data_IF_304979247221
#
_entry.id   IF_304979247221
#
_cell.length_a   1.000
_cell.length_b   1.000
_cell.length_c   1.000
_cell.angle_alpha   90.00
_cell.angle_beta   90.00
_cell.angle_gamma   90.00
#
_symmetry.space_group_name_H-M   'P 1'
#
loop_
_entity.id
_entity.type
_entity.pdbx_description
1 polymer ?
#
# COMPACT_ATOMS: atom_id res chain seq x y z
N UNK A 1 7.57 -17.35 16.29
CA UNK A 1 6.46 -18.36 16.33
C UNK A 1 6.12 -18.92 14.84
N UNK A 2 6.35 -20.06 14.79
CA UNK A 2 6.05 -20.46 13.38
C UNK A 2 4.59 -20.70 13.19
N UNK A 3 4.10 -19.95 12.67
CA UNK A 3 2.72 -19.54 12.48
C UNK A 3 1.86 -20.94 11.91
N UNK A 4 0.94 -21.66 12.88
CA UNK A 4 0.89 -23.24 12.89
C UNK A 4 -0.21 -23.22 12.01
N UNK A 5 -0.10 -23.47 10.37
CA UNK A 5 -0.97 -23.49 9.46
C UNK A 5 -2.18 -24.47 9.12
N UNK A 6 -3.48 -23.55 9.28
CA UNK A 6 -4.97 -23.68 9.42
C UNK A 6 -4.89 -24.96 9.61
N UNK A 7 -4.55 -25.88 7.93
CA UNK A 7 -5.14 -27.15 8.34
C UNK A 7 -4.28 -27.82 9.27
N UNK A 8 -2.97 -27.49 9.43
CA UNK A 8 -2.33 -28.69 10.99
C UNK A 8 -3.30 -28.47 12.18
N UNK A 9 -4.07 -27.00 12.70
CA UNK A 9 -4.75 -26.91 13.28
C UNK A 9 -6.34 -27.47 13.27
N UNK A 10 -6.51 -27.62 12.13
CA UNK A 10 -7.99 -28.35 12.02
C UNK A 10 -7.97 -29.79 11.77
N UNK A 11 -6.27 -30.56 11.58
CA UNK A 11 -5.86 -31.81 11.82
C UNK A 11 -5.58 -31.84 12.76
N UNK A 12 -5.65 -31.73 13.88
CA UNK A 12 -5.39 -31.73 15.47
C UNK A 12 -6.51 -31.72 16.16
N UNK A 13 -7.56 -30.81 15.81
CA UNK A 13 -8.55 -30.68 16.35
C UNK A 13 -9.88 -31.85 15.78
N UNK A 14 -9.37 -32.46 14.59
CA UNK A 14 -10.74 -32.93 13.73
C UNK A 14 -11.51 -34.44 14.61
N UNK A 15 -10.35 -34.83 14.93
CA UNK A 15 -11.31 -36.55 15.48
C UNK A 15 -11.99 -36.00 17.23
N UNK A 16 -11.83 -34.63 17.79
CA UNK A 16 -13.02 -34.08 18.40
C UNK A 16 -14.11 -33.28 18.08
N UNK A 17 -14.34 -33.05 16.92
CA UNK A 17 -15.24 -32.25 15.77
C UNK A 17 -16.85 -33.28 15.93
N UNK A 18 -17.79 -32.01 15.87
CA UNK A 18 -18.68 -32.49 16.40
C UNK A 18 -19.15 -32.30 14.76
N UNK A 19 -20.17 -33.35 14.26
CA UNK A 19 -20.75 -34.10 12.68
C UNK A 19 -20.40 -32.28 12.32
N UNK A 20 -21.31 -31.37 12.45
CA UNK A 20 -21.09 -30.38 11.94
C UNK A 20 -19.59 -29.32 11.52
N UNK A 21 -19.18 -29.84 12.65
CA UNK A 21 -17.56 -29.31 12.70
C UNK A 21 -16.52 -29.66 11.52
N UNK A 22 -17.34 -31.14 11.21
CA UNK A 22 -16.48 -32.31 10.23
C UNK A 22 -16.79 -31.66 9.14
N UNK A 23 -18.02 -31.42 8.84
CA UNK A 23 -18.26 -30.56 7.73
C UNK A 23 -17.85 -29.71 7.06
N UNK A 24 -17.20 -28.88 8.08
CA UNK A 24 -16.74 -27.65 7.77
C UNK A 24 -15.41 -28.11 7.35
N UNK A 25 -14.98 -29.09 8.21
CA UNK A 25 -13.25 -28.87 8.07
C UNK A 25 -13.25 -30.26 6.60
N UNK A 26 -14.00 -30.75 6.36
CA UNK A 26 -13.98 -31.42 5.25
C UNK A 26 -14.19 -30.78 3.99
N UNK A 27 -15.34 -30.09 3.73
CA UNK A 27 -15.41 -28.78 2.67
C UNK A 27 -14.62 -27.88 2.37
N UNK A 28 -13.71 -27.20 3.41
CA UNK A 28 -12.85 -25.99 3.85
C UNK A 28 -11.83 -27.15 3.07
N UNK A 29 -11.48 -28.47 3.08
CA UNK A 29 -10.26 -29.09 3.14
C UNK A 29 -10.40 -29.59 1.15
N UNK A 30 -11.78 -29.50 0.54
CA UNK A 30 -11.50 -29.95 -0.37
C UNK A 30 -12.09 -28.80 -1.10
N UNK A 31 -12.43 -27.95 -0.89
CA UNK A 31 -13.17 -26.38 -1.18
C UNK A 31 -12.36 -25.50 -0.77
N UNK A 32 -11.05 -25.48 -0.30
CA UNK A 32 -10.82 -24.34 0.47
C UNK A 32 -10.57 -22.97 -0.61
N UNK A 33 -10.32 -23.10 -2.08
CA UNK A 33 -10.32 -22.38 -2.60
C UNK A 33 -11.99 -21.23 -2.68
N UNK A 34 -12.57 -21.98 -2.86
CA UNK A 34 -13.66 -21.01 -2.63
C UNK A 34 -14.11 -20.84 -1.12
N UNK A 35 -13.84 -21.79 0.19
CA UNK A 35 -14.13 -21.35 1.38
C UNK A 35 -13.17 -20.37 1.88
N UNK A 36 -12.55 -19.83 1.44
CA UNK A 36 -11.62 -18.61 1.74
C UNK A 36 -12.37 -17.43 1.88
N UNK A 37 -13.36 -17.56 0.24
CA UNK A 37 -13.75 -16.02 0.27
C UNK A 37 -15.43 -16.23 0.99
N UNK A 38 -15.44 -17.25 1.57
CA UNK A 38 -17.23 -17.55 2.42
C UNK A 38 -16.75 -16.38 3.45
N UNK A 39 -18.47 -15.68 3.86
CA UNK A 39 -18.89 -15.36 4.75
C UNK A 39 -18.78 -16.72 6.00
N UNK A 40 -19.17 -16.51 7.29
CA UNK A 40 -19.67 -17.51 8.38
C UNK A 40 -21.17 -17.91 7.89
N UNK A 41 -21.93 -16.73 7.18
CA UNK A 41 -23.06 -17.03 7.20
C UNK A 41 -23.12 -17.77 5.51
N UNK A 42 -22.44 -17.25 4.48
CA UNK A 42 -22.83 -18.20 3.42
C UNK A 42 -21.81 -19.30 3.62
N UNK A 43 -21.02 -19.94 4.52
CA UNK A 43 -20.37 -20.93 4.55
C UNK A 43 -21.22 -21.82 5.18
N UNK A 44 -21.96 -21.44 6.12
CA UNK A 44 -23.41 -22.13 6.78
C UNK A 44 -24.24 -22.34 6.06
N UNK A 45 -24.64 -21.57 4.91
CA UNK A 45 -25.74 -22.05 3.92
C UNK A 45 -25.48 -22.91 2.90
N UNK A 46 -23.91 -22.78 2.24
CA UNK A 46 -23.60 -24.29 1.71
C UNK A 46 -23.79 -25.35 2.48
N UNK A 47 -23.60 -25.46 3.84
CA UNK A 47 -23.31 -27.06 4.25
C UNK A 47 -24.90 -27.08 4.79
N UNK A 48 -25.41 -26.08 4.63
CA UNK A 48 -27.19 -26.40 5.21
C UNK A 48 -26.91 -26.38 7.32
N UNK A 49 -26.09 -25.39 7.63
CA UNK A 49 -25.75 -25.60 9.06
C UNK A 49 -25.58 -23.85 9.57
N UNK A 50 -26.06 -23.65 10.96
CA UNK A 50 -26.45 -22.13 11.15
C UNK A 50 -25.01 -21.62 10.95
N UNK A 51 -24.64 -20.16 10.99
CA UNK A 51 -23.74 -19.11 11.25
C UNK A 51 -23.01 -19.18 12.48
N UNK A 52 -24.18 -19.58 13.51
CA UNK A 52 -23.08 -19.61 14.68
C UNK A 52 -22.50 -20.91 14.82
N UNK A 53 -22.64 -21.87 14.38
CA UNK A 53 -21.94 -23.00 14.08
C UNK A 53 -20.95 -23.35 13.19
N UNK A 54 -20.45 -22.39 12.70
CA UNK A 54 -19.01 -21.73 11.92
C UNK A 54 -18.33 -20.87 12.91
N UNK A 55 -18.87 -20.18 13.82
CA UNK A 55 -17.86 -19.21 14.28
C UNK A 55 -17.69 -20.07 15.55
N UNK A 56 -18.37 -21.00 15.60
CA UNK A 56 -17.81 -21.84 17.07
C UNK A 56 -16.55 -22.81 16.32
N UNK A 57 -17.15 -23.29 14.80
CA UNK A 57 -15.65 -23.95 14.99
C UNK A 57 -14.49 -23.22 14.69
N UNK A 58 -14.52 -21.90 14.19
CA UNK A 58 -13.69 -21.11 14.27
C UNK A 58 -12.91 -21.26 15.59
N UNK A 59 -13.61 -20.63 16.62
CA UNK A 59 -12.89 -20.49 17.73
C UNK A 59 -12.77 -21.79 18.50
N UNK A 60 -13.23 -22.56 18.40
CA UNK A 60 -12.75 -24.32 18.25
C UNK A 60 -11.62 -24.80 18.02
N UNK A 61 -10.76 -24.08 16.92
CA UNK A 61 -9.44 -24.45 16.44
C UNK A 61 -8.55 -22.84 16.95
N UNK A 62 -8.97 -22.31 17.75
CA UNK A 62 -8.03 -21.76 18.27
C UNK A 62 -7.88 -20.31 17.71
N UNK A 63 -8.63 -20.03 17.11
CA UNK A 63 -8.97 -18.78 16.32
C UNK A 63 -10.06 -17.80 16.92
N UNK A 64 -9.71 -16.21 17.36
CA UNK A 64 -10.70 -15.09 18.00
C UNK A 64 -11.88 -14.92 17.06
N UNK A 65 -12.69 -16.09 16.88
CA UNK A 65 -13.73 -15.34 15.60
C UNK A 65 -13.48 -16.11 13.99
N UNK A 66 -14.84 -15.98 13.61
CA UNK A 66 -14.54 -16.47 11.62
C UNK A 66 -13.95 -15.56 11.23
N UNK A 67 -13.74 -14.32 11.46
CA UNK A 67 -12.68 -12.90 10.66
C UNK A 67 -11.66 -13.57 10.75
N UNK A 68 -10.84 -13.32 11.93
CA UNK A 68 -9.38 -13.82 12.61
C UNK A 68 -9.53 -15.43 11.46
N UNK A 69 -9.82 -16.51 11.17
CA UNK A 69 -9.93 -17.86 10.84
C UNK A 69 -9.85 -17.53 9.60
N UNK A 70 -10.81 -16.83 8.99
CA UNK A 70 -10.56 -16.49 7.42
C UNK A 70 -9.27 -15.76 7.08
N UNK A 71 -8.63 -14.54 7.64
CA UNK A 71 -7.67 -14.37 7.24
C UNK A 71 -6.56 -14.84 7.24
N UNK A 72 -6.32 -15.88 8.75
CA UNK A 72 -5.49 -17.15 8.00
C UNK A 72 -5.87 -18.04 7.17
N UNK A 73 -6.60 -18.36 6.90
CA UNK A 73 -7.22 -19.31 5.42
C UNK A 73 -6.59 -19.18 4.44
N UNK A 74 -7.09 -17.27 4.37
CA UNK A 74 -6.61 -16.24 3.37
C UNK A 74 -4.92 -16.57 3.18
N UNK A 75 -4.13 -16.87 4.21
CA UNK A 75 -2.79 -16.26 3.71
C UNK A 75 -2.02 -17.91 3.61
N UNK A 76 -2.83 -18.90 3.81
CA UNK A 76 -2.25 -20.31 3.78
C UNK A 76 -2.69 -20.74 1.69
N UNK A 77 -3.58 -19.50 1.38
CA UNK A 77 -3.97 -19.72 0.57
C UNK A 77 -3.05 -19.04 -0.94
N UNK A 78 -2.74 -17.71 -0.22
CA UNK A 78 -2.20 -17.08 -1.10
C UNK A 78 -0.92 -17.25 -2.30
N UNK A 79 -0.39 -18.19 -1.44
CA UNK A 79 0.76 -19.41 -2.01
C UNK A 79 0.52 -20.15 -3.43
N UNK A 80 -0.82 -20.70 -3.33
CA UNK A 80 -1.48 -21.68 -3.91
C UNK A 80 -1.95 -21.77 -5.16
N UNK A 81 -2.99 -20.61 -4.87
CA UNK A 81 -3.49 -19.90 -5.94
C UNK A 81 -3.36 -18.91 -7.05
N UNK A 82 -3.22 -19.30 -8.22
CA UNK A 82 -2.78 -18.14 -9.40
C UNK A 82 -3.87 -17.05 -9.21
N UNK A 83 -3.28 -15.45 -9.70
CA UNK A 83 -4.23 -14.35 -9.52
C UNK A 83 -6.21 -14.67 -10.48
N UNK A 84 -5.83 -15.51 -11.46
CA UNK A 84 -7.02 -15.62 -12.17
C UNK A 84 -8.15 -16.51 -10.95
N UNK A 85 -7.84 -17.76 -10.62
CA UNK A 85 -8.37 -18.15 -9.87
C UNK A 85 -9.02 -17.72 -8.84
N UNK A 86 -8.36 -16.69 -7.97
CA UNK A 86 -8.43 -15.69 -6.76
C UNK A 86 -9.25 -14.93 -7.37
N UNK A 87 -9.49 -14.23 -8.61
CA UNK A 87 -10.57 -13.58 -9.18
C UNK A 87 -11.62 -13.99 -9.56
N UNK A 88 -11.69 -15.22 -9.82
CA UNK A 88 -12.59 -16.30 -10.12
C UNK A 88 -13.51 -16.49 -8.92
N UNK A 89 -12.93 -17.24 -7.82
CA UNK A 89 -13.63 -17.45 -6.66
C UNK A 89 -14.30 -16.17 -6.21
N UNK A 90 -13.13 -15.12 -5.85
CA UNK A 90 -14.09 -14.21 -5.51
C UNK A 90 -15.56 -13.21 -6.42
N UNK A 91 -15.03 -12.93 -7.79
CA UNK A 91 -16.10 -12.18 -8.93
C UNK A 91 -16.58 -12.95 -9.47
N UNK A 92 -16.19 -14.15 -9.65
CA UNK A 92 -16.72 -15.64 -10.90
C UNK A 92 -18.32 -15.53 -10.80
N UNK A 93 -19.35 -15.30 -9.89
CA UNK A 93 -20.29 -14.87 -9.78
C UNK A 93 -21.21 -13.64 -9.52
N UNK A 94 -20.19 -12.71 -9.49
CA UNK A 94 -20.99 -11.89 -9.45
C UNK A 94 -21.37 -10.29 -10.31
N UNK A 95 -22.39 -9.78 -10.48
CA UNK A 95 -22.58 -8.71 -11.51
C UNK A 95 -21.58 -7.44 -11.60
N UNK A 96 -21.10 -6.97 -12.71
CA UNK A 96 -20.60 -5.75 -12.66
C UNK A 96 -20.49 -4.71 -11.38
N UNK A 97 -21.87 -4.41 -11.27
CA UNK A 97 -22.07 -3.86 -10.17
C UNK A 97 -21.74 -4.28 -8.67
N UNK A 98 -21.95 -5.12 -8.45
CA UNK A 98 -21.46 -6.47 -7.47
C UNK A 98 -19.71 -5.58 -7.57
N UNK A 99 -19.01 -6.18 -8.33
CA UNK A 99 -17.75 -6.35 -8.71
C UNK A 99 -17.46 -4.51 -8.18
N UNK A 100 -17.95 -3.89 -9.03
CA UNK A 100 -17.40 -2.44 -8.52
C UNK A 100 -17.83 -1.25 -6.68
N UNK A 101 -18.67 -1.92 -6.53
CA UNK A 101 -19.33 -1.90 -4.73
C UNK A 101 -17.92 -3.05 -4.05
N UNK A 102 -17.95 -4.03 -4.50
CA UNK A 102 -16.52 -4.92 -3.63
C UNK A 102 -15.80 -4.60 -3.89
N UNK A 103 -14.83 -3.90 -5.07
CA UNK A 103 -13.69 -3.48 -5.22
C UNK A 103 -13.90 -2.15 -4.62
N UNK A 104 -14.26 -1.01 -4.63
CA UNK A 104 -14.38 -0.20 -3.47
C UNK A 104 -14.88 0.06 -2.31
N UNK A 105 -15.28 -0.90 -1.47
CA UNK A 105 -15.21 -1.44 0.02
C UNK A 105 -13.77 -2.22 0.17
N UNK A 106 -13.28 -3.02 -0.44
CA UNK A 106 -12.04 -3.38 -0.09
C UNK A 106 -10.84 -2.80 0.13
N UNK A 107 -11.01 -1.33 -1.19
CA UNK A 107 -10.68 -0.06 -0.91
C UNK A 107 -9.97 0.60 0.28
N UNK A 108 -11.92 0.75 0.72
CA UNK A 108 -11.93 1.52 1.84
C UNK A 108 -11.21 0.52 3.17
N UNK A 109 -10.89 -0.67 2.96
CA UNK A 109 -11.12 -1.94 4.10
C UNK A 109 -9.39 -1.73 4.23
N UNK A 110 -8.51 -1.37 2.64
CA UNK A 110 -7.48 -1.46 2.81
C UNK A 110 -6.55 -0.04 3.49
N UNK A 111 -7.81 0.74 3.41
CA UNK A 111 -7.71 2.58 3.99
C UNK A 111 -7.47 2.55 5.37
N UNK A 112 -8.30 1.75 5.95
CA UNK A 112 -8.63 2.07 6.97
C UNK A 112 -7.30 0.88 7.89
N UNK A 113 -7.24 -0.18 7.40
CA UNK A 113 -6.06 -1.30 8.03
C UNK A 113 -4.94 -0.19 7.88
N UNK A 114 -4.60 0.49 7.02
CA UNK A 114 -3.16 1.38 6.98
C UNK A 114 -3.69 2.56 7.89
N UNK A 115 -4.07 3.26 8.19
CA UNK A 115 -4.71 3.92 9.26
C UNK A 115 -4.60 3.46 10.62
N UNK A 116 -4.91 2.51 10.83
CA UNK A 116 -4.91 1.57 12.13
C UNK A 116 -3.23 0.85 12.07
N UNK A 117 -2.28 0.91 11.39
CA UNK A 117 -1.16 0.50 11.38
C UNK A 117 -0.32 1.42 11.21
N UNK A 118 -0.07 2.76 11.58
CA UNK A 118 0.18 3.94 10.74
C UNK A 118 1.43 4.04 11.90
N UNK A 119 2.89 4.34 11.47
CA UNK A 119 3.69 4.95 12.52
C UNK A 119 4.04 6.58 12.43
N UNK A 120 3.46 7.52 13.11
CA UNK A 120 3.28 8.69 13.30
C UNK A 120 4.89 9.14 12.71
N UNK A 121 6.30 8.33 13.83
CA UNK A 121 7.19 8.69 13.88
C UNK A 121 7.87 8.66 12.64
N UNK A 122 7.81 7.36 12.10
CA UNK A 122 8.24 7.18 10.93
C UNK A 122 7.88 8.21 9.36
N UNK A 123 6.53 8.49 10.03
CA UNK A 123 5.96 9.32 8.60
C UNK A 123 7.06 10.92 8.62
N UNK A 124 7.00 11.28 10.12
CA UNK A 124 7.61 12.78 10.26
C UNK A 124 9.30 13.09 9.83
N UNK A 125 9.60 11.80 10.24
CA UNK A 125 10.93 11.16 10.13
C UNK A 125 11.12 11.17 8.25
N UNK A 126 10.31 10.71 7.56
CA UNK A 126 10.34 10.73 6.12
C UNK A 126 10.07 12.41 5.86
N UNK A 127 9.30 12.71 5.81
CA UNK A 127 9.31 13.93 6.03
C UNK A 127 10.26 15.05 5.87
N UNK A 128 11.20 14.71 7.04
CA UNK A 128 12.35 15.57 7.66
C UNK A 128 13.63 15.08 6.39
N UNK A 129 13.31 13.81 6.26
CA UNK A 129 14.70 13.35 5.68
C UNK A 129 14.37 13.69 3.85
N UNK A 130 13.28 14.08 3.22
CA UNK A 130 13.00 14.16 2.25
C UNK A 130 13.70 15.88 2.39
N UNK A 131 13.10 16.98 2.86
CA UNK A 131 12.77 18.27 3.23
C UNK A 131 14.80 18.25 3.51
N UNK A 132 15.82 17.28 4.47
CA UNK A 132 16.94 17.86 4.24
C UNK A 132 18.10 17.81 3.02
N UNK A 133 16.88 15.91 2.07
CA UNK A 133 18.04 15.59 1.30
C UNK A 133 18.48 16.98 0.55
N UNK A 134 19.88 17.11 -0.29
CA UNK A 134 20.34 17.96 -1.52
C UNK A 134 19.54 17.16 -2.77
N UNK A 135 19.54 15.82 -2.96
CA UNK A 135 19.27 15.60 -4.23
C UNK A 135 18.30 14.28 -3.94
N UNK A 136 16.41 13.77 -4.48
CA UNK A 136 15.76 12.63 -4.23
C UNK A 136 15.94 11.64 -5.37
N UNK A 137 15.79 10.78 -5.16
CA UNK A 137 16.02 9.40 -5.94
C UNK A 137 14.39 8.70 -5.99
N UNK A 138 13.93 8.79 -6.70
CA UNK A 138 12.46 7.83 -6.70
C UNK A 138 12.69 6.49 -7.85
N UNK A 139 12.10 5.17 -6.97
CA UNK A 139 11.99 4.13 -7.71
C UNK A 139 10.83 3.51 -7.53
N UNK A 140 10.17 3.27 -8.61
CA UNK A 140 8.46 2.34 -8.59
C UNK A 140 8.96 1.45 -9.67
N UNK A 141 8.70 0.39 -9.78
CA UNK A 141 8.63 -0.78 -11.29
C UNK A 141 7.16 -1.28 -11.57
N UNK A 142 7.25 -1.37 -12.71
CA UNK A 142 5.83 -2.31 -13.30
C UNK A 142 4.68 -0.87 -12.69
N UNK A 143 3.78 -1.97 -11.81
CA UNK A 143 2.55 -1.23 -11.05
C UNK A 143 3.05 -0.51 -10.09
N UNK A 144 3.88 -0.37 -9.80
CA UNK A 144 4.03 0.75 -8.72
C UNK A 144 5.01 1.78 -9.69
N UNK A 145 5.34 1.74 -10.55
CA UNK A 145 5.67 3.29 -11.79
C UNK A 145 4.67 4.29 -11.76
N UNK A 146 3.56 4.27 -11.97
CA UNK A 146 2.35 5.24 -11.18
C UNK A 146 2.86 6.26 -10.03
N UNK A 147 2.66 5.33 -9.28
CA UNK A 147 2.97 6.17 -7.90
C UNK A 147 4.21 6.60 -7.58
N UNK A 148 5.39 6.36 -8.21
CA UNK A 148 6.88 6.70 -8.20
C UNK A 148 7.15 8.01 -9.38
N UNK A 149 5.79 8.04 -10.48
CA UNK A 149 5.95 8.97 -11.28
C UNK A 149 5.11 10.38 -10.60
N UNK A 150 4.01 9.68 -9.59
CA UNK A 150 2.81 10.68 -8.76
C UNK A 150 3.69 11.44 -8.06
N UNK A 151 4.95 10.53 -7.02
CA UNK A 151 5.50 11.77 -6.21
C UNK A 151 6.51 12.22 -6.22
N UNK A 152 6.75 11.88 -7.68
CA UNK A 152 8.21 12.88 -8.72
C UNK A 152 7.65 13.92 -9.15
N UNK A 153 6.25 13.92 -9.94
CA UNK A 153 5.49 15.23 -10.17
C UNK A 153 5.70 16.10 -9.02
N UNK A 154 4.74 15.55 -8.20
CA UNK A 154 4.52 16.85 -7.03
C UNK A 154 6.02 17.13 -6.24
N UNK A 155 7.25 15.84 -5.77
CA UNK A 155 8.14 16.91 -5.38
C UNK A 155 9.21 17.51 -6.54
N UNK A 156 9.00 17.38 -7.91
CA UNK A 156 9.99 18.36 -8.49
C UNK A 156 8.76 19.54 -8.43
N UNK A 157 7.91 19.71 -8.31
CA UNK A 157 7.33 21.26 -8.38
C UNK A 157 7.56 21.71 -7.02
N UNK A 158 7.73 21.18 -5.69
CA UNK A 158 8.30 21.45 -4.20
C UNK A 158 9.68 21.91 -4.38
N UNK A 159 10.42 20.62 -5.40
CA UNK A 159 11.87 20.98 -4.93
C UNK A 159 12.75 20.61 -6.33
N UNK A 160 13.61 21.41 -6.32
CA UNK A 160 14.78 20.69 -7.72
C UNK A 160 15.57 19.55 -6.98
N UNK A 161 16.16 19.17 -8.55
CA UNK A 161 17.14 17.92 -8.14
C UNK A 161 16.36 16.48 -7.51
N UNK A 162 14.79 16.39 -8.12
CA UNK A 162 14.31 15.28 -8.04
C UNK A 162 13.95 14.20 -9.19
N UNK A 163 14.74 12.59 -9.35
CA UNK A 163 15.24 12.29 -10.69
C UNK A 163 14.18 10.55 -10.44
N UNK A 164 13.65 10.74 -11.24
CA UNK A 164 12.95 9.12 -11.32
C UNK A 164 13.49 8.38 -12.28
N UNK A 165 13.74 7.13 -11.33
CA UNK A 165 14.68 5.93 -11.92
C UNK A 165 13.63 5.16 -12.87
N UNK A 166 13.21 5.05 -13.74
CA UNK A 166 11.88 4.57 -14.85
C UNK A 166 12.76 3.70 -16.52
N UNK A 167 13.89 3.63 -16.02
CA UNK A 167 14.31 2.76 -16.87
C UNK A 167 14.31 1.57 -17.04
N UNK A 168 14.78 0.72 -18.27
CA UNK A 168 14.31 -0.49 -18.69
C UNK A 168 15.82 -1.42 -18.27
N UNK A 169 16.60 -0.61 -18.26
CA UNK A 169 18.36 -1.75 -18.45
C UNK A 169 18.60 -1.36 -16.49
N UNK A 170 19.27 -2.52 -16.00
CA UNK A 170 19.77 -2.53 -14.86
C UNK A 170 21.06 -1.73 -14.89
N UNK A 171 21.58 -1.73 -15.60
CA UNK A 171 23.47 -0.90 -15.64
C UNK A 171 22.49 0.56 -15.47
N UNK A 172 21.55 0.58 -16.46
CA UNK A 172 22.12 2.22 -16.50
C UNK A 172 21.01 2.82 -15.56
N UNK A 173 20.30 1.98 -14.53
CA UNK A 173 19.73 2.22 -12.67
C UNK A 173 21.16 2.58 -12.16
N UNK A 174 21.76 2.38 -12.10
CA UNK A 174 23.18 2.28 -11.34
C UNK A 174 24.22 3.37 -11.79
N UNK A 175 24.04 3.65 -13.11
CA UNK A 175 24.48 4.87 -13.88
C UNK A 175 23.89 5.72 -13.52
N UNK A 176 23.01 5.97 -13.54
CA UNK A 176 21.98 7.25 -12.78
C UNK A 176 22.21 7.61 -11.60
N UNK A 177 22.61 6.29 -10.27
CA UNK A 177 22.59 6.40 -9.21
C UNK A 177 24.41 6.78 -9.00
N UNK A 178 25.25 6.80 -9.98
CA UNK A 178 26.52 7.08 -9.49
C UNK A 178 26.83 7.41 -8.68
N UNK A 179 26.45 8.85 -8.44
CA UNK A 179 26.49 10.02 -7.50
C UNK A 179 25.76 10.11 -5.94
N UNK A 180 24.82 8.96 -5.64
CA UNK A 180 24.19 9.14 -4.73
C UNK A 180 25.54 9.02 -3.45
N UNK A 181 25.01 9.97 -2.80
CA UNK A 181 25.64 10.12 -1.47
C UNK A 181 24.95 10.02 -0.25
N UNK A 182 25.63 10.43 1.02
CA UNK A 182 25.33 10.47 2.48
C UNK A 182 24.20 11.92 2.59
N UNK A 183 23.87 12.92 1.37
CA UNK A 183 23.39 13.80 1.33
C UNK A 183 22.00 13.68 0.92
N UNK A 184 21.72 12.32 0.18
CA UNK A 184 20.71 12.39 -0.65
C UNK A 184 20.01 11.66 -0.18
N UNK A 185 18.75 11.42 -0.59
CA UNK A 185 17.32 10.87 -0.23
C UNK A 185 17.11 9.58 -1.26
N UNK A 186 16.89 8.20 -1.03
CA UNK A 186 16.91 7.00 -2.32
C UNK A 186 15.10 7.08 -1.70
N UNK A 187 14.02 6.91 -2.22
CA UNK A 187 12.45 6.63 -1.97
C UNK A 187 12.48 5.40 -3.14
N UNK A 188 12.16 3.92 -2.63
CA UNK A 188 11.72 2.74 -2.98
C UNK A 188 10.22 2.70 -3.12
N UNK A 189 10.07 2.31 -3.88
CA UNK A 189 7.94 2.08 -4.17
C UNK A 189 7.99 0.65 -4.51
N UNK A 190 8.19 -0.31 -3.83
CA UNK A 190 7.57 -1.91 -3.89
C UNK A 190 6.35 -2.61 -2.97
N UNK A 191 5.76 -3.43 -3.25
CA UNK A 191 4.80 -3.89 -3.04
C UNK A 191 4.97 -5.93 -3.48
N UNK A 192 4.44 -6.59 -2.68
CA UNK A 192 4.44 -7.92 -3.56
C UNK A 192 3.90 -8.19 -4.55
N UNK A 193 5.00 -9.37 -4.80
CA UNK A 193 6.05 -9.50 -6.01
C UNK A 193 7.10 -8.81 -6.11
N UNK A 194 7.89 -8.10 -4.85
CA UNK A 194 9.32 -7.45 -4.59
C UNK A 194 9.91 -7.13 -5.61
N UNK A 195 10.45 -6.08 -6.37
CA UNK A 195 10.87 -6.04 -7.69
C UNK A 195 12.69 -6.38 -6.79
N UNK A 196 13.34 -7.11 -7.50
CA UNK A 196 14.89 -7.31 -7.38
C UNK A 196 15.40 -6.17 -7.61
N UNK A 197 15.01 -5.35 -8.63
CA UNK A 197 15.92 -4.15 -9.23
C UNK A 197 15.75 -3.36 -8.04
N UNK A 198 14.24 -2.73 -7.51
CA UNK A 198 14.00 -1.84 -6.73
C UNK A 198 15.08 -2.15 -5.61
N UNK A 199 14.63 -3.29 -5.22
CA UNK A 199 15.90 -4.17 -3.68
C UNK A 199 17.32 -3.84 -3.97
N UNK A 200 18.21 -3.99 -5.23
CA UNK A 200 19.13 -3.81 -5.45
C UNK A 200 19.75 -2.24 -5.27
N UNK A 201 18.35 -1.17 -5.98
CA UNK A 201 19.13 0.06 -5.98
C UNK A 201 18.67 0.70 -4.41
N UNK A 202 18.02 0.05 -3.46
CA UNK A 202 17.59 0.22 -1.93
C UNK A 202 19.29 -0.09 -1.44
N UNK A 203 19.72 -1.57 -1.96
CA UNK A 203 20.89 -1.74 -1.39
C UNK A 203 22.53 -0.76 -1.67
N UNK A 204 22.09 -0.29 -2.62
CA UNK A 204 23.59 0.62 -3.29
C UNK A 204 23.35 1.52 -2.91
N UNK A 205 21.95 2.21 -2.91
CA UNK A 205 22.26 3.73 -2.19
C UNK A 205 22.09 3.75 -0.64
N UNK A 206 22.12 2.28 0.22
CA UNK A 206 22.22 2.10 1.36
C UNK A 206 23.76 1.98 2.08
N UNK A 207 24.65 1.30 0.94
CA UNK A 207 26.34 0.99 0.87
C UNK A 207 26.61 2.48 0.69
N UNK A 208 26.30 3.47 0.28
CA UNK A 208 26.59 4.72 0.01
C UNK A 208 25.79 5.98 0.85
N UNK A 209 26.01 5.03 1.94
CA UNK A 209 24.99 6.06 3.34
C UNK A 209 24.20 6.93 2.83
N UNK A 210 23.47 6.99 1.34
CA UNK A 210 22.17 7.97 1.09
C UNK A 210 20.88 7.40 2.70
N UNK A 211 20.07 8.28 2.63
CA UNK A 211 18.91 8.22 3.55
C UNK A 211 18.14 7.23 2.52
N UNK A 212 17.67 6.32 3.27
CA UNK A 212 16.60 5.48 2.42
C UNK A 212 15.61 5.72 2.93
N UNK A 213 14.04 5.63 2.48
CA UNK A 213 12.70 5.50 2.45
C UNK A 213 12.27 4.77 1.42
N UNK A 214 11.11 3.47 2.18
CA UNK A 214 10.55 2.92 2.05
C UNK A 214 9.31 2.82 1.63
N UNK A 215 8.52 2.79 0.62
CA UNK A 215 6.96 2.48 0.63
C UNK A 215 6.70 1.55 0.47
N UNK A 216 6.34 0.50 1.56
CA UNK A 216 5.32 -0.93 1.08
C UNK A 216 4.92 -1.29 1.83
N UNK A 217 4.21 -2.71 1.99
CA UNK A 217 3.11 -3.17 2.81
C UNK A 217 3.73 -3.77 4.58
N UNK A 218 4.50 -4.15 4.69
CA UNK A 218 4.07 -4.87 6.08
C UNK A 218 6.01 -4.75 6.36
N UNK A 219 5.92 -4.44 7.71
CA UNK A 219 7.18 -4.11 8.31
C UNK A 219 8.07 -5.95 7.91
N UNK A 220 7.62 -6.92 7.41
CA UNK A 220 8.48 -7.73 7.01
C UNK A 220 8.49 -7.83 5.52
N UNK A 221 8.51 -6.54 4.95
CA UNK A 221 9.60 -6.44 3.60
C UNK A 221 10.48 -6.38 3.11
N UNK A 222 11.22 -7.41 2.24
CA UNK A 222 13.26 -7.49 2.11
C UNK A 222 13.15 -5.96 1.68
N UNK A 223 12.33 -4.74 1.36
CA UNK A 223 12.77 -3.90 1.66
C UNK A 223 13.06 -2.90 2.88
N UNK A 224 12.85 -3.59 3.67
CA UNK A 224 12.87 -3.09 5.28
C UNK A 224 14.82 -3.29 5.83
N UNK A 225 15.03 -4.62 4.66
CA UNK A 225 16.92 -4.59 4.90
C UNK A 225 17.67 -3.73 4.92
N UNK A 226 17.02 -1.99 3.98
CA UNK A 226 17.95 -1.28 3.17
C UNK A 226 17.80 -0.14 3.63
N UNK A 227 16.56 -0.11 4.26
CA UNK A 227 15.84 1.58 4.25
C UNK A 227 15.91 1.96 5.92
N UNK A 228 16.27 3.21 6.13
CA UNK A 228 16.17 3.78 7.77
C UNK A 228 14.34 4.31 7.96
N UNK A 229 14.17 4.37 7.13
CA UNK A 229 12.62 4.50 7.44
C UNK A 229 11.26 4.27 6.48
N UNK A 230 10.32 3.64 6.95
CA UNK A 230 9.30 2.65 6.35
C UNK A 230 7.59 3.33 6.52
N UNK A 231 7.60 3.44 5.05
CA UNK A 231 6.15 4.12 5.19
C UNK A 231 5.00 3.03 4.84
N UNK A 232 4.31 2.42 6.02
CA UNK A 232 3.44 1.19 5.73
C UNK A 232 1.90 1.55 4.93
N UNK A 233 2.14 0.70 3.60
CA UNK A 233 0.69 1.09 2.73
C UNK A 233 -0.24 -0.23 2.84
N UNK A 234 -1.37 -0.75 3.06
CA UNK A 234 -1.97 -1.94 2.34
C UNK A 234 -2.00 -2.07 1.09
N UNK A 235 -1.46 -3.20 0.35
CA UNK A 235 -1.77 -3.07 -0.89
C UNK A 235 -1.59 -5.15 -1.21
N UNK A 236 -2.69 -5.87 -0.42
CA UNK A 236 -2.95 -6.95 -0.26
C UNK A 236 -3.31 -7.58 -2.14
N UNK A 237 -2.39 -7.95 -2.77
CA UNK A 237 -3.14 -8.74 -4.12
C UNK A 237 -3.97 -9.64 -3.77
N UNK A 238 -5.83 -9.45 -3.94
CA UNK A 238 -6.57 -10.40 -3.86
C UNK A 238 -6.90 -10.78 -5.04
N UNK A 239 -6.68 -10.72 -6.37
CA UNK A 239 -6.70 -10.37 -7.71
C UNK A 239 -5.50 -10.76 -8.39
N UNK A 240 -5.98 -10.33 -10.06
CA UNK A 240 -4.49 -9.99 -10.87
C UNK A 240 -4.15 -8.74 -10.75
N UNK A 241 -4.97 -7.90 -10.20
CA UNK A 241 -5.23 -6.60 -9.89
C UNK A 241 -4.48 -6.16 -8.46
N UNK A 242 -3.29 -5.46 -8.29
CA UNK A 242 -3.11 -4.74 -6.89
C UNK A 242 -3.63 -3.42 -6.79
N UNK A 243 -4.51 -3.65 -5.52
CA UNK A 243 -5.00 -2.06 -5.17
C UNK A 243 -3.99 -1.16 -4.74
N UNK A 244 -3.65 0.04 -5.39
CA UNK A 244 -2.45 1.05 -5.77
C UNK A 244 -3.60 2.35 -4.15
N UNK A 245 -5.24 2.45 -3.46
CA UNK A 245 -5.67 3.07 -3.34
C UNK A 245 -4.51 3.89 -1.69
N UNK A 246 -4.26 2.60 -1.02
CA UNK A 246 -3.91 2.94 0.30
C UNK A 246 -2.42 3.98 0.08
N UNK A 247 -1.86 2.67 -0.75
CA UNK A 247 -0.12 3.07 -0.73
C UNK A 247 -0.56 5.06 -1.50
N UNK A 248 -1.32 5.11 -2.75
CA UNK A 248 -1.47 6.67 -3.20
C UNK A 248 -1.82 7.61 -1.99
N UNK A 249 -3.02 7.53 -1.24
CA UNK A 249 -3.59 7.88 0.33
C UNK A 249 -1.70 8.30 1.21
N UNK A 250 -0.84 7.48 1.24
CA UNK A 250 -0.02 7.58 1.88
C UNK A 250 1.03 8.46 1.17
N UNK A 251 0.97 8.58 -0.18
CA UNK A 251 2.08 9.27 -1.00
C UNK A 251 1.38 10.88 -0.67
N UNK A 252 -0.09 11.01 -1.07
CA UNK A 252 -0.69 12.21 -1.35
C UNK A 252 -0.05 12.68 0.27
N UNK A 253 -0.71 12.14 1.45
CA UNK A 253 -0.53 12.69 2.43
C UNK A 253 1.16 13.40 2.94
N UNK A 254 1.80 12.40 2.49
CA UNK A 254 3.30 13.09 2.18
C UNK A 254 3.69 14.40 1.67
N UNK A 255 2.99 14.88 0.07
CA UNK A 255 3.36 15.44 -0.49
C UNK A 255 2.50 16.71 0.36
N UNK A 256 1.14 16.41 0.96
CA UNK A 256 0.93 17.62 1.69
C UNK A 256 1.49 18.45 2.74
N UNK A 257 1.75 16.95 3.60
CA UNK A 257 2.92 17.61 4.73
C UNK A 257 4.15 18.12 4.13
N UNK A 258 4.82 17.76 3.12
CA UNK A 258 5.97 18.73 2.53
C UNK A 258 5.37 20.11 2.05
N UNK A 259 4.52 20.59 1.76
CA UNK A 259 4.13 21.11 0.96
C UNK A 259 4.16 22.31 1.94
N UNK A 260 2.91 21.32 3.20
CA UNK A 260 3.18 22.76 4.59
C UNK A 260 4.49 23.13 5.07
N UNK A 261 5.15 22.60 4.98
CA UNK A 261 6.44 22.68 5.80
C UNK A 261 7.35 23.98 5.17
N UNK A 262 7.04 23.89 3.96
CA UNK A 262 7.82 25.03 2.66
C UNK A 262 6.80 25.65 1.98
N UNK A 263 5.83 26.14 2.74
CA UNK A 263 4.99 27.16 1.93
C UNK A 263 5.31 28.03 1.09
N UNK A 264 6.35 28.85 1.48
CA UNK A 264 6.89 29.48 0.90
C UNK A 264 7.80 29.41 -0.68
N UNK A 265 8.32 27.97 -0.69
CA UNK A 265 9.09 27.91 -1.50
C UNK A 265 7.83 27.51 -2.30
N UNK A 266 6.80 26.45 -2.45
CA UNK A 266 5.86 26.13 -3.02
C UNK A 266 4.87 27.47 -3.57
N UNK A 267 4.76 28.60 -3.04
CA UNK A 267 4.51 29.36 -3.87
C UNK A 267 4.95 30.09 -4.89
N UNK A 268 6.43 30.44 -4.75
CA UNK A 268 7.03 31.18 -5.51
C UNK A 268 7.27 30.17 -6.48
N UNK A 269 7.47 28.56 -6.93
CA UNK A 269 7.20 27.66 -7.54
C UNK A 269 6.09 27.48 -8.78
N UNK A 270 4.72 27.59 -7.84
CA UNK A 270 3.61 27.58 -8.52
C UNK A 270 3.56 29.50 -8.94
N UNK A 271 3.83 30.29 -8.42
CA UNK A 271 4.00 31.37 -9.33
C UNK A 271 4.47 31.45 -10.23
N UNK A 272 5.72 31.29 -10.53
CA UNK A 272 7.11 30.75 -11.83
C UNK A 272 6.19 29.72 -12.92
N UNK A 273 5.06 28.91 -12.49
CA UNK A 273 4.53 27.93 -13.38
C UNK A 273 3.26 28.40 -13.75
N UNK A 274 2.70 29.07 -13.07
CA UNK A 274 1.59 29.67 -13.56
C UNK A 274 2.04 30.73 -14.73
N UNK A 275 2.62 32.29 -14.53
CA UNK A 275 3.54 32.60 -14.99
C UNK A 275 3.45 31.89 -17.05
N UNK A 276 4.51 31.02 -16.75
CA UNK A 276 4.79 29.88 -17.75
C UNK A 276 3.81 29.68 -18.47
N UNK A 277 2.51 28.97 -17.90
CA UNK A 277 1.55 28.32 -18.42
C UNK A 277 0.68 29.29 -19.37
N UNK A 278 0.86 30.53 -18.48
CA UNK A 278 0.27 31.73 -19.40
C UNK A 278 1.37 32.12 -20.38
N UNK A 279 2.30 32.41 -20.07
CA UNK A 279 3.18 32.42 -21.43
C UNK A 279 3.14 31.55 -22.52
N UNK A 280 2.87 30.47 -22.41
CA UNK A 280 2.80 29.45 -23.57
C UNK A 280 1.83 29.12 -23.73
N UNK A 281 0.51 29.68 -23.10
CA UNK A 281 -0.80 29.08 -23.56
C UNK A 281 -0.89 27.91 -23.22
N UNK A 282 -0.93 26.76 -22.47
CA UNK A 282 -0.55 25.66 -22.14
C UNK A 282 -1.46 24.67 -21.69
N UNK A 283 -2.70 25.88 -20.91
CA UNK A 283 -4.41 25.77 -20.66
C UNK A 283 -5.29 26.69 -21.69
N UNK A 284 -6.44 25.97 -22.06
CA UNK A 284 -7.19 26.98 -22.64
C UNK A 284 -8.18 27.75 -21.98
N UNK A 285 -7.98 27.76 -20.65
CA UNK A 285 -8.79 28.62 -20.07
C UNK A 285 -8.38 28.73 -18.84
N UNK A 286 -8.30 30.31 -18.39
CA UNK A 286 -7.54 30.91 -17.18
C UNK A 286 -8.72 30.87 -15.84
N UNK A 287 -9.34 29.44 -16.03
CA UNK A 287 -10.55 29.26 -15.06
C UNK A 287 -10.35 28.59 -13.36
N UNK A 288 -8.87 27.91 -13.76
CA UNK A 288 -7.94 27.67 -12.41
C UNK A 288 -6.83 28.28 -11.90
N UNK A 289 -7.09 29.30 -11.28
CA UNK A 289 -6.01 30.38 -10.85
C UNK A 289 -5.39 29.03 -9.34
N UNK A 290 -4.38 28.58 -9.35
CA UNK A 290 -4.03 27.77 -7.77
C UNK A 290 -3.06 29.05 -7.10
N UNK A 291 -3.34 30.54 -7.36
CA UNK A 291 -3.18 31.37 -6.34
C UNK A 291 -3.95 32.49 -6.70
N UNK A 292 -5.01 32.05 -5.71
CA UNK A 292 -5.94 33.12 -5.53
C UNK A 292 -5.33 34.52 -4.68
N UNK A 293 -5.42 36.13 -5.01
CA UNK A 293 -5.00 36.49 -4.47
C UNK A 293 -5.72 36.96 -3.49
N UNK A 294 -6.36 36.23 -2.23
CA UNK A 294 -6.75 36.44 -1.16
C UNK A 294 -5.60 35.67 -0.28
N UNK A 295 -5.24 36.71 1.26
CA UNK A 295 -4.31 36.60 1.96
C UNK A 295 -4.24 34.98 2.28
N UNK A 296 -3.51 34.10 2.46
CA UNK A 296 -3.88 32.72 2.87
C UNK A 296 -4.20 32.54 4.46
N UNK A 297 -5.32 32.62 5.07
CA UNK A 297 -6.06 32.54 6.05
C UNK A 297 -4.91 31.89 7.24
N UNK A 298 -4.93 33.00 8.13
CA UNK A 298 -3.67 32.61 9.17
C UNK A 298 -4.38 31.47 10.22
N UNK A 299 -3.87 30.23 9.03
CA UNK A 299 -4.19 29.22 10.10
C UNK A 299 -3.49 29.20 11.74
N UNK A 300 -2.74 30.07 12.07
CA UNK A 300 -2.35 30.32 13.72
C UNK A 300 -3.35 31.00 14.70
N UNK A 301 -4.48 31.11 14.25
CA UNK A 301 -5.47 31.92 15.31
C UNK A 301 -6.53 30.42 15.84
N UNK A 302 -6.59 29.59 15.18
CA UNK A 302 -7.34 28.12 14.87
C UNK A 302 -7.01 27.33 16.48
N UNK A 303 -5.67 27.51 16.97
CA UNK A 303 -5.13 26.62 18.32
C UNK A 303 -5.14 27.28 19.43
N UNK A 304 -5.83 28.31 19.67
CA UNK A 304 -5.28 29.55 21.05
C UNK A 304 -6.77 29.33 21.59
N UNK A 305 -8.45 28.65 21.09
CA UNK A 305 -9.41 28.50 22.08
C UNK A 305 -9.98 26.80 22.42
N UNK A 306 -9.55 26.41 22.87
CA UNK A 306 -10.13 25.04 23.68
C UNK A 306 -8.91 24.73 24.93
#
# INVERSE_FOLDING_TARGET
MAEYDVFTRINEHYAKMSKGHKAIADYISEHFDQAVFMTAAKLGETLGISESTVVRFAAGIGYDGYPKFQKALESCVQGKLNGIQKMDAKYGRSSQSEILTSVLTADIEKIQDTIDNLDPAAFESAVATILEAETIYIMGLRSNEPLAAFLHFYLNMIRGKVFLLNTTSVSETFEQMIHIGPKDCFIGISFPRYSMRTLKALEFANDRNAKVIAITDSIHSPMNLYSSCNLLARSDMVSVVDSLVAPLSVINALVVALCLKCPEQVRKNLETLEETWNNYQVYLNDEIDFIDDEPMLDYSLRCKEK
#
